data_IF_805253903551
#
_entry.id   IF_805253903551
#
_cell.length_a   1.000
_cell.length_b   1.000
_cell.length_c   1.000
_cell.angle_alpha   90.00
_cell.angle_beta   90.00
_cell.angle_gamma   90.00
#
_symmetry.space_group_name_H-M   'P 1'
#
loop_
_entity.id
_entity.type
_entity.pdbx_description
1 polymer ?
#
# COMPACT_ATOMS: atom_id res chain seq x y z
N UNK A 1 -2.23 23.40 -3.63
CA UNK A 1 -2.95 22.92 -2.94
C UNK A 1 -2.06 21.54 -2.69
N UNK A 2 -2.13 20.49 -1.14
CA UNK A 2 -1.40 19.37 -0.93
C UNK A 2 -1.47 18.54 -2.22
N UNK A 3 -0.76 17.79 -2.76
CA UNK A 3 -0.88 16.52 -3.46
C UNK A 3 0.25 14.93 -3.16
N UNK A 4 0.16 14.16 -3.51
CA UNK A 4 0.53 12.87 -3.47
C UNK A 4 1.84 13.08 -4.18
N UNK A 5 3.42 13.48 -3.98
CA UNK A 5 4.73 13.47 -4.63
C UNK A 5 5.35 12.18 -4.64
N UNK A 6 5.08 11.75 -4.04
CA UNK A 6 6.18 10.46 -3.23
C UNK A 6 5.46 9.03 -2.46
N UNK A 7 5.90 7.89 -2.88
CA UNK A 7 5.19 6.75 -2.24
C UNK A 7 6.25 6.03 -2.29
N UNK A 8 6.54 5.28 -0.93
CA UNK A 8 7.34 3.91 -1.02
C UNK A 8 6.48 3.19 0.14
N UNK A 9 6.48 1.56 -0.53
CA UNK A 9 5.04 0.49 0.20
C UNK A 9 6.75 -0.07 0.24
N UNK A 10 6.17 -0.52 2.12
CA UNK A 10 7.56 -1.86 2.22
C UNK A 10 6.58 -3.09 3.07
N UNK A 11 7.11 -4.18 2.66
CA UNK A 11 6.42 -5.54 3.03
C UNK A 11 4.89 -5.31 3.11
N UNK A 12 4.48 -5.01 1.93
CA UNK A 12 2.57 -5.16 2.31
C UNK A 12 2.54 -5.56 1.27
N UNK A 13 1.64 -6.88 1.52
CA UNK A 13 1.04 -8.14 0.48
C UNK A 13 2.23 -8.24 -0.69
N UNK A 14 1.71 -7.84 -1.87
CA UNK A 14 2.33 -8.58 -3.01
C UNK A 14 3.64 -7.52 -3.52
N UNK A 15 3.47 -6.64 -2.56
CA UNK A 15 5.19 -5.26 -2.73
C UNK A 15 5.86 -5.22 -1.53
N UNK A 16 7.36 -6.04 -1.95
CA UNK A 16 8.31 -6.10 -0.94
C UNK A 16 9.03 -4.68 -0.61
N UNK A 17 9.84 -4.00 -1.55
CA UNK A 17 9.61 -2.93 -1.35
C UNK A 17 9.58 -2.10 -2.87
N UNK A 18 8.78 -0.93 -2.60
CA UNK A 18 8.16 -0.25 -4.32
C UNK A 18 8.58 1.28 -4.14
N UNK A 19 9.27 1.87 -5.21
CA UNK A 19 9.43 3.42 -4.41
C UNK A 19 8.77 3.71 -5.65
N UNK A 20 7.54 4.85 -5.57
CA UNK A 20 7.25 5.66 -6.62
C UNK A 20 7.90 7.06 -6.28
N UNK A 21 8.74 7.74 -7.24
CA UNK A 21 9.01 9.54 -7.08
C UNK A 21 8.30 10.28 -7.89
N UNK A 22 8.56 11.28 -7.71
CA UNK A 22 7.64 12.13 -8.76
C UNK A 22 6.21 12.00 -9.22
N UNK A 23 5.58 11.55 -8.32
CA UNK A 23 3.63 11.06 -8.55
C UNK A 23 3.73 12.40 -8.85
N UNK A 24 2.48 12.56 -10.43
CA UNK A 24 1.95 13.32 -10.81
C UNK A 24 0.32 13.66 -10.57
N UNK A 25 -0.31 14.16 -11.00
CA UNK A 25 -2.29 14.02 -10.70
C UNK A 25 -2.57 13.05 -11.58
N UNK A 26 -1.89 12.18 -12.24
CA UNK A 26 -2.43 11.42 -13.31
C UNK A 26 -1.31 10.58 -13.09
N UNK A 27 -1.22 9.14 -12.28
CA UNK A 27 -0.37 8.27 -12.84
C UNK A 27 -0.84 6.64 -12.78
N UNK A 28 -0.54 6.84 -13.92
CA UNK A 28 -1.07 5.33 -14.47
C UNK A 28 -0.09 4.12 -14.19
N UNK A 29 -0.84 3.11 -13.65
CA UNK A 29 -0.57 1.45 -13.02
C UNK A 29 -0.47 0.74 -14.06
N UNK A 30 0.88 0.08 -14.87
CA UNK A 30 0.80 -0.92 -15.66
C UNK A 30 1.38 -2.14 -15.38
N UNK A 31 0.82 -3.36 -15.86
CA UNK A 31 1.62 -4.24 -15.14
C UNK A 31 0.57 -5.78 -15.52
N UNK A 32 1.33 -7.25 -15.40
CA UNK A 32 0.62 -8.31 -15.63
C UNK A 32 -0.81 -8.46 -14.39
N UNK A 33 -1.47 -9.27 -14.68
CA UNK A 33 -2.23 -9.72 -13.50
C UNK A 33 -1.55 -10.48 -12.27
N UNK A 34 -1.50 -9.74 -10.93
CA UNK A 34 -0.95 -10.18 -9.51
C UNK A 34 0.57 -9.60 -9.41
N UNK A 35 0.65 -8.53 -10.62
CA UNK A 35 1.84 -7.60 -10.38
C UNK A 35 1.51 -6.83 -9.27
N UNK A 36 0.45 -6.54 -8.10
CA UNK A 36 0.71 -5.47 -7.15
C UNK A 36 -0.08 -4.26 -7.52
N UNK A 37 -0.89 -3.83 -8.39
CA UNK A 37 -1.34 -2.97 -9.08
C UNK A 37 -2.75 -2.47 -7.76
N UNK A 38 -3.05 -3.11 -7.87
CA UNK A 38 -4.19 -3.20 -6.81
C UNK A 38 -4.03 -2.78 -5.30
N UNK A 39 -2.85 -3.65 -5.21
CA UNK A 39 -1.97 -3.13 -3.97
C UNK A 39 -1.47 -1.80 -3.49
N UNK A 40 -0.80 -1.61 -4.27
CA UNK A 40 -0.99 0.47 -4.41
C UNK A 40 -2.11 0.93 -3.88
N UNK A 41 -3.12 0.43 -5.01
CA UNK A 41 -4.14 1.20 -4.45
C UNK A 41 -4.95 0.84 -2.74
N UNK A 42 -4.66 -0.15 -2.25
CA UNK A 42 -5.11 -0.96 -1.40
C UNK A 42 -4.08 -0.13 -0.11
N UNK A 43 -3.26 -0.02 -0.33
CA UNK A 43 -2.06 0.38 0.22
C UNK A 43 -2.45 2.08 0.63
N UNK A 44 -2.53 2.91 -0.22
CA UNK A 44 -3.43 4.00 0.26
C UNK A 44 -4.50 4.52 0.93
N UNK A 45 -5.85 3.36 0.35
CA UNK A 45 -7.15 2.77 1.24
C UNK A 45 -6.86 2.75 2.61
N UNK A 46 -5.53 2.00 2.85
CA UNK A 46 -5.71 1.66 4.74
C UNK A 46 -5.07 2.86 4.87
N UNK A 47 -3.74 3.71 3.93
CA UNK A 47 -3.72 4.89 4.70
C UNK A 47 -4.98 6.21 5.26
N UNK A 48 -5.47 6.24 4.38
CA UNK A 48 -6.82 6.82 4.42
C UNK A 48 -8.01 6.07 5.05
N UNK A 49 -7.92 5.22 5.91
CA UNK A 49 -9.06 4.30 6.84
C UNK A 49 -8.22 4.66 8.47
N UNK A 50 -6.88 4.67 8.07
CA UNK A 50 -5.94 4.85 9.35
C UNK A 50 -5.74 6.10 10.03
N UNK A 51 -5.86 7.10 8.84
CA UNK A 51 -5.92 8.95 9.20
C UNK A 51 -7.38 9.16 9.78
N UNK A 52 -7.98 9.21 9.07
CA UNK A 52 -9.30 9.01 9.07
C UNK A 52 -10.52 8.23 10.26
N UNK A 53 -10.20 7.00 10.32
CA UNK A 53 -10.77 6.31 11.18
C UNK A 53 -9.89 6.03 12.16
N UNK A 54 -10.23 4.23 12.36
CA UNK A 54 -9.08 3.49 13.56
C UNK A 54 -8.48 2.60 13.01
N UNK A 55 -6.95 2.88 13.09
CA UNK A 55 -6.13 2.07 12.72
C UNK A 55 -6.33 0.68 13.09
N UNK A 56 -6.52 0.20 14.34
CA UNK A 56 -6.99 -1.43 14.88
C UNK A 56 -7.89 -1.47 13.97
N UNK A 57 -8.77 -0.75 13.51
CA UNK A 57 -10.22 -1.74 12.40
C UNK A 57 -9.62 -1.48 11.27
N UNK A 58 -8.93 -1.12 10.45
CA UNK A 58 -8.02 -0.86 9.28
C UNK A 58 -7.75 -1.82 9.32
N UNK A 59 -6.69 -2.20 10.57
CA UNK A 59 -5.62 -3.97 10.53
C UNK A 59 -6.52 -4.45 10.23
N UNK A 60 -7.91 -4.85 10.78
CA UNK A 60 -8.44 -6.18 11.15
C UNK A 60 -9.01 -6.12 9.88
N UNK A 61 -9.74 -5.13 9.03
CA UNK A 61 -10.18 -5.75 7.71
C UNK A 61 -9.17 -6.17 6.54
N UNK A 62 -7.74 -6.53 6.95
CA UNK A 62 -7.17 -6.58 5.78
C UNK A 62 -6.41 -8.13 6.50
N UNK A 63 -6.68 -8.85 7.54
CA UNK A 63 -6.55 -9.92 8.50
C UNK A 63 -4.93 -9.75 9.18
N UNK A 64 -4.82 -8.47 9.35
CA UNK A 64 -3.67 -8.17 10.65
C UNK A 64 -2.60 -8.43 9.71
N UNK A 65 -1.43 -8.83 10.41
CA UNK A 65 -0.09 -8.97 9.92
C UNK A 65 -0.12 -10.77 8.64
N UNK A 66 -0.81 -10.85 9.36
CA UNK A 66 -1.19 -12.02 7.90
C UNK A 66 -1.75 -12.07 7.00
N UNK A 67 -2.52 -10.94 6.32
CA UNK A 67 -3.28 -10.57 5.54
C UNK A 67 -2.22 -9.29 4.51
N UNK A 68 -1.41 -8.54 5.82
CA UNK A 68 -0.80 -7.38 4.93
C UNK A 68 0.92 -7.75 4.94
N UNK A 69 1.12 -8.34 5.63
CA UNK A 69 2.82 -8.80 5.42
C UNK A 69 2.96 -9.23 4.23
N UNK A 70 4.09 -8.95 3.41
CA UNK A 70 4.66 -9.60 2.25
C UNK A 70 4.92 -11.45 2.32
N UNK A 71 4.99 -12.52 1.87
CA UNK A 71 5.36 -13.52 2.33
C UNK A 71 6.41 -13.63 2.34
N UNK A 72 7.55 -14.52 2.86
CA UNK A 72 8.63 -14.83 3.13
C UNK A 72 9.47 -13.26 3.70
N UNK A 73 8.64 -12.25 4.06
CA UNK A 73 9.65 -11.30 4.71
C UNK A 73 9.41 -11.14 6.19
N UNK A 74 10.54 -10.87 6.77
CA UNK A 74 10.87 -10.59 8.24
C UNK A 74 10.24 -8.99 8.36
N UNK A 75 9.64 -8.51 9.74
CA UNK A 75 10.25 -7.29 10.20
C UNK A 75 11.01 -7.08 9.77
N UNK A 76 11.08 -5.27 9.37
CA UNK A 76 11.97 -4.61 9.76
C UNK A 76 12.23 -3.81 10.48
#
# INVERSE_FOLDING_TARGET
MPRLTYLRIKNYRALRDVEFRDLTPLSVFIGPNGSGKSTVLDALAFLEEAVNGNLTQAWEKRNRFAGMRTRGSEGN
#
